data_IF_633079590782
#
_entry.id   IF_633079590782
#
_cell.length_a   1.000
_cell.length_b   1.000
_cell.length_c   1.000
_cell.angle_alpha   90.00
_cell.angle_beta   90.00
_cell.angle_gamma   90.00
#
_symmetry.space_group_name_H-M   'P 1'
#
loop_
_entity.id
_entity.type
_entity.pdbx_description
1 polymer ?
#
# COMPACT_ATOMS: atom_id res chain seq x y z
N UNK A 1 12.96 1.81 -19.32
CA UNK A 1 12.73 2.44 -18.59
C UNK A 1 13.78 3.32 -18.40
N UNK A 2 13.03 5.01 -17.96
CA UNK A 2 13.87 6.02 -17.24
C UNK A 2 14.22 5.94 -15.89
N UNK A 3 15.19 5.93 -15.46
CA UNK A 3 15.66 6.33 -14.14
C UNK A 3 16.35 6.89 -13.62
N UNK A 4 15.96 8.55 -13.07
CA UNK A 4 16.28 9.53 -12.35
C UNK A 4 16.97 9.83 -11.15
N UNK A 5 18.30 9.50 -10.45
CA UNK A 5 19.10 10.20 -9.61
C UNK A 5 18.21 11.25 -9.19
N UNK A 6 17.54 12.08 -8.16
CA UNK A 6 17.06 13.42 -7.58
C UNK A 6 17.44 13.61 -6.36
N UNK A 7 17.78 14.54 -6.42
CA UNK A 7 17.60 15.49 -4.82
C UNK A 7 15.89 16.04 -4.57
N UNK A 8 15.14 15.35 -3.41
CA UNK A 8 13.79 16.20 -3.33
C UNK A 8 14.66 17.45 -2.11
N UNK A 9 13.24 18.22 -2.17
CA UNK A 9 13.74 19.39 -0.88
C UNK A 9 12.82 18.91 0.18
N UNK A 10 11.94 18.51 0.15
CA UNK A 10 11.55 17.92 1.31
C UNK A 10 11.23 16.14 1.04
N UNK A 11 10.11 15.50 2.12
CA UNK A 11 10.56 13.76 1.86
C UNK A 11 9.24 13.55 2.95
N UNK A 12 9.12 14.10 4.29
CA UNK A 12 7.72 14.08 4.96
C UNK A 12 6.70 15.43 5.10
N UNK A 13 5.39 15.04 4.09
CA UNK A 13 4.84 15.70 3.91
C UNK A 13 3.23 15.98 4.51
N UNK A 14 2.54 16.76 4.73
CA UNK A 14 1.53 16.56 5.45
C UNK A 14 0.47 16.03 4.40
N UNK A 15 -0.60 15.26 4.75
CA UNK A 15 -1.70 14.61 3.40
C UNK A 15 -2.98 14.56 3.92
N UNK A 16 -4.09 15.42 2.95
CA UNK A 16 -5.41 14.87 3.26
C UNK A 16 -6.03 13.76 3.38
N UNK A 17 -5.26 12.91 2.88
CA UNK A 17 -5.62 11.25 2.82
C UNK A 17 -6.28 10.82 4.32
N UNK A 18 -7.59 10.12 4.40
CA UNK A 18 -7.96 9.67 5.77
C UNK A 18 -6.90 9.38 6.15
N UNK A 19 -7.21 8.52 7.67
CA UNK A 19 -6.33 7.46 8.14
C UNK A 19 -4.64 7.53 8.01
N UNK A 20 -4.30 9.07 7.60
CA UNK A 20 -3.22 9.14 7.99
C UNK A 20 -2.45 10.82 7.97
N UNK A 21 -1.76 11.64 8.59
CA UNK A 21 -1.26 12.70 8.73
C UNK A 21 -0.03 13.15 8.34
N UNK A 22 0.74 12.46 7.29
CA UNK A 22 2.19 12.25 6.68
C UNK A 22 2.25 11.31 5.91
N UNK A 23 3.06 11.92 4.64
CA UNK A 23 3.22 10.48 3.98
C UNK A 23 4.80 10.70 3.48
N UNK A 24 5.38 10.07 2.95
CA UNK A 24 7.00 9.52 2.45
C UNK A 24 7.10 9.08 1.36
N UNK A 25 7.26 9.58 0.60
CA UNK A 25 7.53 9.05 -0.61
C UNK A 25 9.03 9.24 -1.25
N UNK A 26 9.38 7.98 -0.92
CA UNK A 26 11.34 8.01 -1.17
C UNK A 26 10.87 7.90 -3.07
N UNK A 27 10.26 7.31 -3.65
CA UNK A 27 10.12 7.42 -5.11
C UNK A 27 9.07 8.42 -5.53
N UNK A 28 8.90 8.85 -6.91
CA UNK A 28 8.03 9.25 -8.15
C UNK A 28 8.18 7.99 -9.03
N UNK A 29 7.15 7.75 -9.82
CA UNK A 29 6.45 6.93 -10.76
C UNK A 29 6.90 5.36 -9.91
N UNK A 30 6.10 4.51 -10.20
CA UNK A 30 6.08 3.29 -10.09
C UNK A 30 6.68 2.01 -11.16
N UNK A 31 7.67 1.23 -11.18
CA UNK A 31 7.78 -0.01 -11.82
C UNK A 31 6.59 -0.71 -12.02
N UNK A 32 5.89 -1.22 -12.08
CA UNK A 32 4.65 -2.07 -11.31
C UNK A 32 3.87 -1.71 -12.30
N UNK A 33 4.11 -0.52 -12.83
CA UNK A 33 2.82 0.20 -14.52
C UNK A 33 1.59 -0.59 -13.90
N UNK A 34 0.50 -0.40 -12.83
CA UNK A 34 -0.51 -1.10 -13.05
C UNK A 34 -1.73 -0.29 -14.11
N UNK A 35 -2.30 -0.97 -14.71
CA UNK A 35 -2.79 -0.41 -15.98
C UNK A 35 -4.35 0.81 -14.97
N UNK A 36 -4.40 -0.07 -14.05
CA UNK A 36 -5.37 1.07 -13.42
C UNK A 36 -5.14 1.91 -12.42
N UNK A 37 -3.71 2.63 -12.33
CA UNK A 37 -2.85 3.12 -11.37
C UNK A 37 -3.43 4.74 -10.99
N UNK A 38 -4.45 5.07 -9.91
CA UNK A 38 -4.40 6.60 -10.05
C UNK A 38 -3.30 7.35 -10.04
N UNK A 39 -2.16 6.94 -9.56
CA UNK A 39 -1.08 7.46 -9.10
C UNK A 39 -0.31 8.01 -10.95
N UNK A 40 -0.88 7.31 -11.83
CA UNK A 40 -0.76 8.16 -12.99
C UNK A 40 -0.73 8.86 -13.23
N UNK A 41 -1.39 9.96 -12.62
CA UNK A 41 -2.03 11.67 -12.74
C UNK A 41 -0.02 12.72 -12.65
N UNK A 42 0.26 11.81 -11.23
CA UNK A 42 1.59 12.43 -10.80
C UNK A 42 2.60 12.75 -11.98
N UNK A 43 2.42 11.76 -13.05
CA UNK A 43 3.41 12.02 -14.48
C UNK A 43 2.86 13.10 -15.22
N UNK A 44 2.06 13.71 -15.36
CA UNK A 44 1.83 15.32 -15.80
C UNK A 44 2.69 16.06 -15.12
N UNK A 45 2.91 16.37 -14.51
CA UNK A 45 3.85 17.05 -14.25
C UNK A 45 4.99 16.86 -13.79
N UNK A 46 5.82 15.55 -13.96
CA UNK A 46 7.09 15.65 -13.89
C UNK A 46 7.42 14.83 -15.04
N UNK A 47 7.12 13.72 -15.75
CA UNK A 47 7.51 13.37 -17.09
C UNK A 47 5.96 13.00 -17.63
N UNK A 48 5.47 14.23 -18.88
CA UNK A 48 4.64 14.45 -19.27
C UNK A 48 4.37 13.78 -20.83
N UNK A 49 5.76 13.39 -21.10
CA UNK A 49 5.98 12.49 -22.05
C UNK A 49 6.14 11.02 -21.86
N UNK A 50 6.31 10.52 -20.49
CA UNK A 50 6.44 9.55 -20.47
C UNK A 50 5.30 8.37 -19.99
N UNK A 51 4.87 6.64 -20.28
CA UNK A 51 3.90 6.23 -19.86
C UNK A 51 3.73 5.84 -18.62
N UNK A 52 3.01 5.70 -17.47
CA UNK A 52 3.47 4.96 -15.96
C UNK A 52 3.37 3.37 -16.36
N UNK A 53 4.68 3.62 -15.36
CA UNK A 53 5.53 2.29 -15.48
C UNK A 53 6.48 2.43 -15.75
N UNK A 54 6.96 3.33 -17.07
CA UNK A 54 8.34 3.63 -17.80
C UNK A 54 9.68 4.42 -16.97
N UNK A 55 9.14 4.90 -16.14
CA UNK A 55 10.01 5.98 -15.27
C UNK A 55 10.19 5.46 -13.84
N UNK A 56 11.30 6.42 -13.07
CA UNK A 56 11.25 6.28 -11.85
C UNK A 56 12.27 7.56 -11.48
N UNK A 57 11.80 8.38 -10.77
CA UNK A 57 12.55 8.85 -9.87
C UNK A 57 13.04 8.49 -8.46
N UNK A 58 14.17 8.54 -8.55
CA UNK A 58 14.88 7.99 -6.85
C UNK A 58 15.59 9.27 -5.71
N UNK A 59 14.77 9.37 -4.86
CA UNK A 59 14.96 10.43 -3.96
C UNK A 59 15.87 10.51 -3.51
N UNK A 60 17.90 9.98 -4.00
CA UNK A 60 18.30 9.83 -3.33
C UNK A 60 18.78 9.91 -2.03
N UNK A 61 18.59 11.14 -1.13
CA UNK A 61 18.49 12.22 -0.35
C UNK A 61 17.49 11.89 0.59
N UNK A 62 16.64 10.91 0.40
CA UNK A 62 15.07 10.88 0.89
C UNK A 62 15.33 10.83 2.75
N UNK A 63 16.27 9.76 3.00
CA UNK A 63 16.79 9.29 4.75
C UNK A 63 17.07 10.00 4.99
N UNK A 64 18.23 11.16 4.68
CA UNK A 64 18.56 12.35 5.20
C UNK A 64 17.82 13.45 5.69
N UNK A 65 16.57 13.96 4.86
CA UNK A 65 15.28 14.39 4.93
C UNK A 65 14.80 14.02 5.76
N UNK A 66 13.72 13.03 6.07
CA UNK A 66 13.27 12.33 7.19
C UNK A 66 14.20 12.85 8.37
N UNK A 67 15.54 12.29 8.12
CA UNK A 67 16.28 12.43 9.43
C UNK A 67 15.92 14.25 10.40
N UNK A 68 15.89 15.03 9.42
CA UNK A 68 16.15 16.44 9.51
C UNK A 68 14.47 16.65 10.17
N UNK A 69 13.72 16.18 9.27
CA UNK A 69 11.97 16.61 9.50
C UNK A 69 11.49 16.00 10.27
N UNK A 70 11.37 15.19 11.04
CA UNK A 70 11.00 14.17 11.65
C UNK A 70 10.70 14.48 13.22
N UNK A 71 12.33 14.99 13.69
CA UNK A 71 11.97 16.01 14.93
C UNK A 71 10.77 16.61 15.61
N UNK A 72 10.25 15.83 16.32
CA UNK A 72 9.00 16.91 17.53
C UNK A 72 8.05 16.50 16.44
N UNK A 73 8.11 15.22 15.29
CA UNK A 73 6.39 15.14 14.57
C UNK A 73 5.80 14.03 15.06
N UNK A 74 4.97 14.33 15.22
CA UNK A 74 3.70 13.34 15.36
C UNK A 74 2.44 12.87 14.59
N UNK A 75 1.84 12.02 15.14
CA UNK A 75 0.81 11.70 14.02
C UNK A 75 1.33 10.65 13.04
N UNK A 76 -0.01 9.95 12.14
CA UNK A 76 0.28 8.65 11.34
C UNK A 76 1.16 8.79 10.14
N UNK A 77 2.11 7.93 9.65
CA UNK A 77 2.99 8.24 8.81
C UNK A 77 2.51 7.27 7.45
N UNK A 78 2.38 7.41 6.64
CA UNK A 78 2.12 6.38 5.41
C UNK A 78 3.00 6.11 4.42
N UNK A 79 3.65 5.17 4.51
CA UNK A 79 4.92 4.71 3.51
C UNK A 79 4.10 4.52 2.14
N UNK A 80 4.80 5.73 1.36
CA UNK A 80 4.23 5.86 -0.65
C UNK A 80 2.69 5.91 -0.90
N UNK A 81 2.21 7.12 -0.73
CA UNK A 81 0.35 7.34 -1.04
C UNK A 81 0.80 7.58 -2.65
N UNK A 82 1.55 7.61 -3.31
CA UNK A 82 1.27 8.09 -5.47
C UNK A 82 2.83 6.66 -5.52
N UNK A 83 3.15 6.42 -5.20
CA UNK A 83 4.19 4.88 -5.71
C UNK A 83 4.10 3.78 -4.68
N UNK A 84 4.72 3.06 -5.45
CA UNK A 84 4.88 1.72 -4.41
C UNK A 84 6.10 1.34 -3.28
N UNK A 85 6.37 1.46 -2.33
CA UNK A 85 7.70 1.63 -1.20
C UNK A 85 8.47 0.86 -1.25
N UNK A 86 7.94 -0.91 -2.07
CA UNK A 86 9.18 -2.30 -2.48
C UNK A 86 8.69 -2.13 -4.06
N UNK A 87 8.50 -1.20 -4.68
CA UNK A 87 8.64 -1.55 -6.41
C UNK A 87 10.42 -2.24 -6.59
N UNK A 88 10.31 -3.04 -7.48
CA UNK A 88 11.41 -3.81 -7.95
C UNK A 88 13.11 -2.27 -7.48
N UNK A 89 13.25 -1.15 -8.36
CA UNK A 89 13.75 -0.21 -7.80
C UNK A 89 14.18 -0.43 -5.96
N UNK A 90 13.84 -0.49 -5.28
CA UNK A 90 13.55 -0.46 -3.79
C UNK A 90 14.82 -1.83 -3.24
N UNK A 91 14.55 -2.63 -4.37
CA UNK A 91 16.06 -4.20 -3.60
C UNK A 91 17.27 -3.21 -4.09
N UNK A 92 17.66 -2.40 -5.36
CA UNK A 92 18.84 -1.88 -5.17
C UNK A 92 19.00 -0.67 -4.57
N UNK A 93 18.23 0.38 -4.62
CA UNK A 93 18.61 1.68 -3.38
C UNK A 93 18.48 1.63 -2.01
N UNK A 94 17.52 0.42 -1.59
CA UNK A 94 16.75 0.43 -0.30
C UNK A 94 15.89 1.69 0.49
N UNK A 95 15.74 2.83 -0.22
CA UNK A 95 15.05 3.83 -0.01
C UNK A 95 14.09 3.85 1.59
N UNK A 96 12.95 2.82 1.10
CA UNK A 96 12.14 2.74 2.25
C UNK A 96 12.80 2.23 3.57
N UNK A 97 13.96 1.30 3.13
CA UNK A 97 14.61 0.33 4.29
C UNK A 97 15.39 1.58 4.92
N UNK A 98 16.02 2.23 4.56
CA UNK A 98 16.78 3.42 4.74
C UNK A 98 15.50 4.17 5.41
N UNK A 99 15.10 5.00 5.23
CA UNK A 99 13.55 5.75 6.01
C UNK A 99 13.02 4.89 7.79
N UNK A 100 12.97 3.78 6.96
CA UNK A 100 12.41 2.96 8.23
C UNK A 100 13.11 3.30 9.43
N UNK A 101 14.94 2.82 9.45
CA UNK A 101 15.88 2.87 10.17
C UNK A 101 15.81 4.08 10.53
N UNK A 102 15.49 5.38 9.64
CA UNK A 102 15.76 6.72 10.52
C UNK A 102 14.35 6.52 12.01
N UNK A 103 13.52 5.94 11.50
CA UNK A 103 12.35 6.31 12.55
C UNK A 103 12.13 5.43 13.98
N UNK A 104 13.09 4.32 13.13
CA UNK A 104 13.42 3.44 14.37
C UNK A 104 14.95 4.30 15.55
N UNK A 105 15.62 4.89 14.68
CA UNK A 105 16.85 5.70 15.05
C UNK A 105 15.81 6.99 16.11
N UNK A 106 15.10 7.33 15.65
CA UNK A 106 14.65 8.54 16.11
C UNK A 106 13.35 7.94 17.34
N UNK A 107 13.31 6.91 17.73
CA UNK A 107 12.21 6.16 18.45
C UNK A 107 11.18 6.49 18.07
N UNK A 108 10.26 6.71 16.42
CA UNK A 108 9.18 6.89 16.27
C UNK A 108 7.77 6.23 17.04
N UNK A 109 6.96 6.94 17.80
CA UNK A 109 6.13 5.57 18.78
C UNK A 109 4.62 5.85 18.04
N UNK A 110 4.50 6.57 16.99
CA UNK A 110 3.05 6.62 16.40
C UNK A 110 3.29 5.76 15.34
N UNK A 111 1.70 5.61 14.92
CA UNK A 111 1.53 4.83 13.86
C UNK A 111 2.23 4.79 12.86
N UNK A 112 2.78 3.33 11.65
CA UNK A 112 3.70 3.39 10.35
C UNK A 112 2.92 2.91 9.83
N UNK A 113 2.43 2.70 8.37
CA UNK A 113 1.22 2.46 7.67
C UNK A 113 1.89 2.02 6.68
N UNK A 114 2.30 0.72 6.22
CA UNK A 114 3.16 0.31 4.33
C UNK A 114 1.84 -0.35 3.48
N UNK A 115 1.36 -0.03 2.46
CA UNK A 115 0.68 -1.10 2.02
C UNK A 115 1.67 -0.73 0.23
N UNK A 116 2.13 -2.52 -0.03
CA UNK A 116 2.54 -2.31 -1.07
C UNK A 116 2.22 -3.88 -1.74
N UNK A 117 2.04 -4.36 -3.33
CA UNK A 117 2.04 -5.49 -3.92
C UNK A 117 3.31 -5.98 -3.86
N UNK A 118 4.30 -5.86 -3.17
CA UNK A 118 5.48 -6.61 -3.61
C UNK A 118 6.39 -7.21 -2.08
N UNK A 119 6.28 -8.36 -1.95
CA UNK A 119 6.96 -9.73 -1.68
C UNK A 119 8.07 -9.58 -0.83
N UNK A 120 8.76 -8.07 -1.39
CA UNK A 120 10.00 -7.72 -1.22
C UNK A 120 9.87 -7.10 0.48
N UNK A 121 8.74 -6.42 0.74
CA UNK A 121 8.31 -5.86 2.25
C UNK A 121 9.40 -7.38 3.08
N UNK A 122 9.23 -8.04 3.01
CA UNK A 122 9.31 -9.20 4.18
C UNK A 122 10.95 -9.03 4.65
N UNK A 123 11.81 -8.86 3.57
CA UNK A 123 12.96 -8.14 4.16
C UNK A 123 13.19 -7.69 5.67
N UNK A 124 11.87 -6.45 5.14
CA UNK A 124 12.42 -5.39 6.11
C UNK A 124 11.74 -5.40 7.52
N UNK A 125 11.28 -6.89 7.77
CA UNK A 125 10.78 -7.67 9.40
C UNK A 125 11.93 -7.43 10.44
N UNK A 126 12.88 -6.94 10.15
CA UNK A 126 13.88 -6.85 11.15
C UNK A 126 14.04 -5.16 12.15
N UNK A 127 13.10 -4.59 11.07
CA UNK A 127 13.05 -2.99 11.38
C UNK A 127 11.44 -2.96 11.65
N UNK A 128 10.93 -3.65 11.11
CA UNK A 128 9.19 -3.93 11.96
C UNK A 128 9.35 -3.94 12.99
N UNK A 129 9.56 -4.99 13.94
CA UNK A 129 9.87 -5.26 15.11
C UNK A 129 10.26 -4.23 15.69
N UNK A 130 11.39 -3.22 15.49
CA UNK A 130 11.68 -2.34 16.11
C UNK A 130 11.16 -1.06 16.46
N UNK A 131 10.12 -1.18 15.04
CA UNK A 131 8.86 0.33 15.31
C UNK A 131 7.76 -0.26 16.32
N UNK A 132 7.43 0.82 17.78
CA UNK A 132 6.16 0.19 18.34
C UNK A 132 5.15 0.27 17.80
N UNK A 133 4.40 0.55 16.79
CA UNK A 133 3.07 0.60 16.43
C UNK A 133 3.29 0.60 14.44
N UNK A 134 3.65 -0.30 14.31
CA UNK A 134 4.01 -0.68 12.18
C UNK A 134 2.85 -1.56 11.99
N UNK A 135 1.93 -1.17 10.97
CA UNK A 135 1.08 -1.97 10.48
C UNK A 135 1.35 -1.81 8.84
N UNK A 136 1.77 -3.23 8.28
CA UNK A 136 1.87 -3.99 6.66
C UNK A 136 0.88 -4.38 6.18
N UNK A 137 -0.01 -3.99 5.11
CA UNK A 137 -0.55 -4.05 4.49
C UNK A 137 0.02 -4.68 3.12
N UNK A 138 -0.64 -5.48 2.38
CA UNK A 138 -0.69 -5.87 1.10
C UNK A 138 -1.65 -5.77 0.04
N UNK A 139 -1.34 -5.22 -0.82
CA UNK A 139 -2.82 -5.26 -2.28
C UNK A 139 -2.95 -6.40 -2.62
N UNK A 140 -4.06 -6.97 -2.41
CA UNK A 140 -4.67 -8.40 -3.73
C UNK A 140 -5.93 -8.21 -3.97
N UNK A 141 -5.35 -8.15 -5.06
CA UNK A 141 -6.99 -7.92 -6.16
C UNK A 141 -7.67 -8.69 -6.81
N UNK A 142 -7.13 -9.97 -6.61
CA UNK A 142 -7.99 -11.50 -7.09
C UNK A 142 -6.67 -12.43 -6.45
N UNK A 143 -7.29 -13.44 -7.08
CA UNK A 143 -6.69 -15.52 -7.05
C UNK A 143 -5.82 -15.02 -7.64
N UNK A 144 -5.70 -14.12 -8.66
CA UNK A 144 -4.41 -14.13 -10.16
C UNK A 144 -4.51 -14.82 -11.18
N UNK A 145 -6.20 -14.46 -11.85
CA UNK A 145 -6.28 -14.67 -12.95
C UNK A 145 -5.61 -13.60 -13.97
N UNK A 146 -5.76 -14.32 -15.24
CA UNK A 146 -4.98 -13.73 -16.47
C UNK A 146 -4.93 -12.55 -16.63
N UNK A 147 -6.04 -11.66 -16.37
CA UNK A 147 -6.47 -10.48 -16.68
C UNK A 147 -6.06 -9.33 -15.49
N UNK A 148 -6.14 -9.92 -14.32
CA UNK A 148 -5.15 -9.29 -12.90
C UNK A 148 -3.91 -9.06 -13.20
N UNK A 149 -3.07 -10.49 -13.40
CA UNK A 149 -1.78 -10.11 -14.02
C UNK A 149 -1.52 -9.55 -14.86
N UNK A 150 -2.47 -9.10 -15.98
CA UNK A 150 -1.96 -8.66 -17.04
C UNK A 150 -2.44 -7.07 -16.94
N UNK A 151 -3.23 -6.31 -16.10
CA UNK A 151 -3.29 -5.04 -15.18
C UNK A 151 -2.10 -5.08 -14.07
N UNK A 152 -1.48 -6.01 -13.96
CA UNK A 152 -0.36 -5.68 -12.28
C UNK A 152 1.19 -6.47 -13.57
N UNK A 153 1.37 -6.24 -14.36
CA UNK A 153 2.25 -7.25 -14.97
C UNK A 153 3.63 -7.52 -14.31
N UNK A 154 4.44 -6.42 -13.70
CA UNK A 154 5.33 -6.27 -13.21
C UNK A 154 5.12 -6.31 -11.28
N UNK A 155 4.17 -6.52 -10.55
CA UNK A 155 3.84 -6.52 -9.44
C UNK A 155 4.06 -7.81 -8.96
N UNK A 156 3.82 -8.29 -8.10
CA UNK A 156 4.64 -9.42 -7.44
C UNK A 156 3.31 -10.48 -7.84
N UNK A 157 3.01 -11.50 -7.90
CA UNK A 157 2.08 -12.39 -8.09
C UNK A 157 0.94 -12.70 -6.79
N UNK A 158 0.00 -12.40 -6.47
CA UNK A 158 -1.06 -12.30 -5.70
C UNK A 158 -0.59 -13.44 -4.79
N UNK A 159 -0.05 -14.87 -5.29
CA UNK A 159 -0.11 -16.30 -4.61
C UNK A 159 1.13 -15.63 -3.70
N UNK A 160 2.04 -15.27 -3.80
CA UNK A 160 3.36 -14.85 -3.23
C UNK A 160 3.22 -13.59 -2.51
N UNK A 161 2.07 -12.94 -3.08
CA UNK A 161 1.59 -11.42 -1.82
C UNK A 161 0.96 -12.19 -0.34
N UNK A 162 -0.12 -13.30 -0.99
CA UNK A 162 -0.32 -13.77 0.18
C UNK A 162 0.99 -14.71 1.20
N UNK A 163 1.54 -15.11 0.62
CA UNK A 163 2.72 -16.00 1.23
C UNK A 163 3.73 -15.09 2.14
N UNK A 164 3.91 -13.79 1.85
CA UNK A 164 4.31 -12.25 2.39
C UNK A 164 3.62 -11.96 3.54
N UNK A 165 2.37 -11.79 3.26
CA UNK A 165 1.42 -11.69 4.52
C UNK A 165 1.80 -12.56 5.71
N UNK A 166 1.35 -14.19 5.22
CA UNK A 166 1.51 -14.65 6.11
C UNK A 166 2.72 -14.67 7.18
N UNK A 167 4.06 -14.67 5.84
CA UNK A 167 5.38 -14.89 6.58
C UNK A 167 5.53 -13.37 7.50
N UNK A 168 4.83 -12.26 7.31
CA UNK A 168 4.70 -10.85 8.00
C UNK A 168 4.24 -11.33 9.48
N UNK A 169 2.80 -12.03 9.59
CA UNK A 169 1.91 -11.99 10.55
C UNK A 169 2.69 -12.91 11.49
N UNK A 170 3.14 -14.42 11.20
CA UNK A 170 4.18 -15.01 11.59
C UNK A 170 5.17 -14.71 12.38
N UNK A 171 5.66 -13.97 11.78
CA UNK A 171 7.06 -12.89 12.78
C UNK A 171 6.46 -11.83 13.19
N UNK A 172 4.79 -11.47 13.94
CA UNK A 172 4.43 -10.80 14.88
C UNK A 172 4.03 -9.16 14.64
N UNK A 173 4.81 -9.68 13.00
CA UNK A 173 3.98 -8.20 12.85
C UNK A 173 2.18 -7.87 12.52
N UNK A 174 1.79 -6.46 12.44
CA UNK A 174 0.28 -6.01 12.42
C UNK A 174 0.18 -6.37 11.13
N UNK A 175 -0.68 -7.15 10.52
CA UNK A 175 -0.46 -7.60 8.83
C UNK A 175 -2.14 -6.84 8.72
N UNK A 176 -2.69 -6.33 7.63
CA UNK A 176 -3.96 -6.37 6.84
C UNK A 176 -3.91 -6.67 5.54
N UNK A 177 -4.61 -6.93 4.70
CA UNK A 177 -5.03 -7.20 3.22
C UNK A 177 -6.13 -6.07 2.83
N UNK A 178 -5.68 -5.20 1.87
CA UNK A 178 -6.21 -4.42 0.99
C UNK A 178 -6.75 -5.04 -0.39
N UNK A 179 -8.37 -5.39 -0.43
CA UNK A 179 -8.77 -5.84 -1.38
C UNK A 179 -9.09 -4.73 -2.49
N UNK A 180 -8.83 -4.16 -3.46
CA UNK A 180 -8.86 -3.02 -4.26
C UNK A 180 -7.60 -2.54 -5.00
N UNK A 181 -8.05 -2.21 -6.22
CA UNK A 181 -9.68 -1.85 -6.78
C UNK A 181 -10.23 -3.61 -6.98
N UNK A 182 -11.56 -3.33 -6.34
CA UNK A 182 -12.17 -4.49 -6.91
C UNK A 182 -12.26 -4.35 -8.35
N UNK A 183 -11.77 -5.39 -9.37
CA UNK A 183 -11.80 -5.74 -10.47
C UNK A 183 -12.93 -5.47 -11.18
N UNK A 184 -13.52 -5.18 -12.24
CA UNK A 184 -15.02 -5.74 -12.74
C UNK A 184 -15.16 -7.26 -12.87
N UNK A 185 -14.49 -7.76 -14.09
CA UNK A 185 -14.36 -9.23 -14.28
C UNK A 185 -14.31 -10.14 -13.10
N UNK A 186 -13.33 -10.12 -11.87
CA UNK A 186 -13.25 -10.64 -10.74
C UNK A 186 -14.21 -10.75 -9.85
N UNK A 187 -14.74 -9.59 -9.52
CA UNK A 187 -16.05 -9.31 -8.83
C UNK A 187 -17.20 -10.08 -8.99
N UNK A 188 -17.71 -10.04 -10.15
CA UNK A 188 -18.55 -10.96 -11.23
C UNK A 188 -18.33 -12.46 -10.81
N UNK A 189 -17.02 -12.88 -10.42
CA UNK A 189 -17.12 -13.87 -9.80
C UNK A 189 -17.34 -14.50 -8.66
N UNK A 190 -18.23 -14.65 -7.85
CA UNK A 190 -18.77 -14.64 -7.22
C UNK A 190 -17.79 -15.95 -5.86
N UNK A 191 -18.04 -17.07 -6.81
CA UNK A 191 -16.89 -18.12 -6.07
C UNK A 191 -15.76 -17.56 -5.85
N UNK A 192 -14.82 -17.34 -6.97
CA UNK A 192 -13.30 -16.83 -7.09
C UNK A 192 -13.23 -15.88 -5.96
N UNK A 193 -14.29 -14.31 -5.17
CA UNK A 193 -14.00 -13.43 -4.90
C UNK A 193 -14.47 -14.43 -3.46
N UNK A 194 -15.32 -14.89 -2.77
CA UNK A 194 -15.67 -16.15 -1.87
C UNK A 194 -14.12 -16.91 -1.37
N UNK A 195 -13.48 -17.22 -2.23
CA UNK A 195 -12.58 -17.89 -2.09
C UNK A 195 -11.23 -17.42 -1.42
N UNK A 196 -10.90 -16.34 -2.07
CA UNK A 196 -9.68 -15.02 -1.89
C UNK A 196 -10.72 -14.15 -0.49
N UNK A 197 -11.44 -14.44 -0.07
CA UNK A 197 -12.29 -13.42 1.24
C UNK A 197 -11.62 -14.80 2.46
N UNK A 198 -11.82 -15.62 2.18
CA UNK A 198 -12.22 -17.73 2.74
C UNK A 198 -10.80 -17.28 3.20
N UNK A 199 -9.87 -17.23 2.45
CA UNK A 199 -8.24 -17.83 2.43
C UNK A 199 -7.90 -16.27 3.10
N UNK A 200 -7.93 -14.81 2.92
CA UNK A 200 -7.73 -14.07 4.13
C UNK A 200 -7.83 -13.66 5.11
N UNK A 201 -8.97 -14.18 5.29
CA UNK A 201 -9.49 -14.83 6.81
C UNK A 201 -8.95 -15.74 7.67
N UNK A 202 -8.72 -17.27 7.03
CA UNK A 202 -8.30 -18.23 7.68
C UNK A 202 -6.56 -17.41 8.22
N UNK A 203 -6.15 -16.27 7.60
CA UNK A 203 -4.34 -16.14 8.42
C UNK A 203 -4.28 -14.92 9.11
N UNK A 204 -6.19 -14.80 9.67
CA UNK A 204 -5.89 -14.08 10.97
C UNK A 204 -5.95 -12.22 10.40
N UNK A 205 -6.11 -11.89 9.55
CA UNK A 205 -5.94 -10.35 8.59
C UNK A 205 -7.09 -10.10 9.05
N UNK A 206 -7.08 -8.89 8.96
CA UNK A 206 -7.87 -7.39 8.63
C UNK A 206 -7.80 -7.27 7.21
N UNK A 207 -8.98 -7.22 7.33
CA UNK A 207 -9.44 -7.40 4.95
C UNK A 207 -9.98 -5.47 4.92
N UNK A 208 -9.22 -4.96 4.31
CA UNK A 208 -9.44 -3.63 4.19
C UNK A 208 -10.05 -3.75 2.33
N UNK A 209 -11.44 -3.36 2.30
CA UNK A 209 -12.02 -2.97 0.87
C UNK A 209 -12.19 -1.95 0.62
N UNK A 210 -11.43 -1.17 -0.39
CA UNK A 210 -11.66 0.42 -0.84
C UNK A 210 -12.35 -0.02 -2.39
N UNK A 211 -13.55 0.94 -3.16
CA UNK A 211 -13.99 0.90 -3.71
C UNK A 211 -13.59 2.48 -5.04
N UNK A 212 -12.58 2.49 -5.87
CA UNK A 212 -12.69 3.33 -6.35
C UNK A 212 -13.13 3.21 -8.06
N UNK A 213 -13.56 1.70 -8.29
CA UNK A 213 -13.61 1.31 -9.65
C UNK A 213 -15.17 1.06 -9.62
N UNK A 214 -15.99 0.78 -8.97
CA UNK A 214 -17.41 0.21 -8.83
C UNK A 214 -18.67 1.11 -8.88
N UNK A 215 -19.79 0.71 -9.93
CA UNK A 215 -21.45 1.88 -9.46
C UNK A 215 -21.57 1.00 -8.11
N UNK A 216 -22.56 2.01 -7.69
CA UNK A 216 -23.25 1.83 -6.15
C UNK A 216 -24.00 0.73 -6.06
N UNK A 217 -24.24 0.27 -7.15
CA UNK A 217 -25.11 -1.39 -6.97
C UNK A 217 -24.42 -2.43 -6.58
N UNK A 218 -23.15 -2.40 -7.05
CA UNK A 218 -22.70 -3.77 -6.99
C UNK A 218 -22.14 -3.46 -5.53
N UNK A 219 -21.76 -2.62 -4.86
CA UNK A 219 -20.88 -2.09 -3.52
C UNK A 219 -22.07 -2.87 -2.43
N UNK A 220 -23.46 -2.39 -2.83
CA UNK A 220 -24.93 -3.15 -2.34
C UNK A 220 -24.53 -4.94 -1.67
N UNK A 221 -23.96 -5.18 -3.08
CA UNK A 221 -24.65 -7.17 -2.94
C UNK A 221 -23.35 -7.63 -2.46
N UNK A 222 -22.02 -6.97 -2.40
CA UNK A 222 -21.01 -7.63 -1.70
C UNK A 222 -20.91 -6.98 -0.85
N UNK A 223 -21.12 -5.81 0.15
CA UNK A 223 -20.96 -5.43 1.31
C UNK A 223 -22.11 -5.64 1.86
N UNK A 224 -23.14 -6.47 1.59
CA UNK A 224 -24.63 -6.34 3.06
C UNK A 224 -24.12 -8.34 2.66
N UNK A 225 -24.17 -8.67 1.61
CA UNK A 225 -24.11 -10.22 1.96
C UNK A 225 -23.07 -10.70 3.04
N UNK A 226 -21.36 -10.31 2.14
CA UNK A 226 -20.40 -10.68 2.82
C UNK A 226 -19.78 -10.05 3.39
N UNK A 227 -19.23 -8.96 3.50
CA UNK A 227 -18.03 -7.95 3.52
C UNK A 227 -18.70 -7.40 5.61
N UNK A 228 -20.26 -7.42 5.26
CA UNK A 228 -20.52 -7.11 6.64
C UNK A 228 -20.78 -8.33 8.20
N UNK A 229 -20.39 -9.08 7.54
CA UNK A 229 -20.15 -10.62 8.01
C UNK A 229 -18.73 -10.54 9.24
N UNK A 230 -17.72 -10.17 7.83
CA UNK A 230 -16.41 -10.23 7.84
C UNK A 230 -15.76 -8.89 8.77
N UNK A 231 -16.33 -7.75 8.69
CA UNK A 231 -15.91 -6.84 9.22
C UNK A 231 -15.94 -6.02 10.40
N UNK A 232 -16.92 -6.83 10.90
CA UNK A 232 -17.62 -6.04 12.00
C UNK A 232 -16.81 -6.52 13.32
N UNK A 233 -16.59 -7.45 13.49
CA UNK A 233 -15.67 -8.10 14.88
C UNK A 233 -14.11 -7.42 15.25
N UNK A 234 -13.43 -6.53 14.62
CA UNK A 234 -12.36 -6.54 15.01
C UNK A 234 -11.68 -4.70 14.98
N UNK A 235 -12.08 -4.28 14.43
CA UNK A 235 -11.98 -2.76 15.06
C UNK A 235 -12.53 -1.58 15.73
N UNK A 236 -12.31 -1.28 16.58
CA UNK A 236 -13.31 0.11 17.38
C UNK A 236 -13.06 1.04 16.98
N UNK A 237 -12.14 1.49 16.06
CA UNK A 237 -12.22 2.83 15.66
C UNK A 237 -12.68 3.39 14.39
N UNK A 238 -13.12 2.16 13.37
CA UNK A 238 -14.54 2.26 12.35
C UNK A 238 -15.40 2.91 12.64
N UNK A 239 -15.91 3.08 13.59
CA UNK A 239 -17.30 3.52 13.72
C UNK A 239 -17.71 5.33 13.79
N UNK A 240 -16.34 6.03 13.64
CA UNK A 240 -16.64 7.64 13.85
C UNK A 240 -16.30 8.74 12.41
N UNK A 241 -16.22 7.78 11.34
CA UNK A 241 -16.45 8.68 10.20
C UNK A 241 -17.50 8.24 9.13
N UNK A 242 -18.39 9.80 9.75
CA UNK A 242 -19.66 10.22 9.34
C UNK A 242 -19.47 10.23 7.33
N UNK A 243 -20.20 9.47 6.29
CA UNK A 243 -19.80 9.51 4.70
C UNK A 243 -20.08 10.71 4.94
N UNK A 244 -18.69 11.83 4.45
CA UNK A 244 -18.95 12.91 3.63
C UNK A 244 -18.93 12.66 1.93
N UNK A 245 -20.12 12.81 1.48
CA UNK A 245 -20.17 12.27 0.00
C UNK A 245 -18.82 13.22 -0.61
N UNK A 246 -17.86 12.75 -1.35
CA UNK A 246 -17.56 12.96 -2.00
C UNK A 246 -18.09 13.21 -3.91
N UNK A 247 -18.42 14.21 -4.24
CA UNK A 247 -19.38 14.49 -5.43
C UNK A 247 -17.89 14.60 -6.39
#
# INVERSE_FOLDING_TARGET
MKIRLVKAKTIFQKTGLPDCDWVVNPYTGCRFGCKYCYAAFVGRFTHPKEEWGSYVDVKINAPELLKKEISGKKGIILFSSVTDPYQGLEAKYQLTRKCLQVLVEAGYKDEVGILTKSGLVTRDIDLFKKLKNIHVGMTVTSTGDPISQYLETYATPNEDRLKALKKLHQAGIKTYAFVGPLLPHFVWQEKELKQLLTELKKRALVIFTWNILIFPAILKIVYTNTLKKITRRNWPGLSRHKHRNIV
#
